data_IF_611264882940
#
_entry.id   IF_611264882940
#
_cell.length_a   1.000
_cell.length_b   1.000
_cell.length_c   1.000
_cell.angle_alpha   90.00
_cell.angle_beta   90.00
_cell.angle_gamma   90.00
#
_symmetry.space_group_name_H-M   'P 1'
#
loop_
_entity.id
_entity.type
_entity.pdbx_description
1 polymer ?
#
# COMPACT_ATOMS: atom_id res chain seq x y z
N UNK A 1 -7.26 -3.88 19.06
CA UNK A 1 -7.29 -4.34 17.48
C UNK A 1 -7.04 -3.52 16.71
N UNK A 2 -5.43 -3.21 15.74
CA UNK A 2 -5.56 -2.23 14.75
C UNK A 2 -6.19 -2.77 13.61
N UNK A 3 -7.12 -1.98 13.08
CA UNK A 3 -7.90 -2.20 11.72
C UNK A 3 -6.69 -1.75 10.43
N UNK A 4 -6.67 -2.42 9.48
CA UNK A 4 -5.92 -1.91 8.23
C UNK A 4 -6.61 -0.39 7.60
N UNK A 5 -5.47 0.45 6.97
CA UNK A 5 -5.98 1.69 6.65
C UNK A 5 -6.18 0.97 5.01
N UNK A 6 -7.35 1.57 4.72
CA UNK A 6 -7.53 1.16 2.93
C UNK A 6 -7.89 2.62 2.38
N UNK A 7 -6.59 2.61 1.35
CA UNK A 7 -6.93 4.26 0.48
C UNK A 7 -6.92 3.70 -0.93
N UNK A 8 -7.97 4.45 -1.29
CA UNK A 8 -8.54 4.39 -2.63
C UNK A 8 -7.87 4.99 -4.01
N UNK A 9 -7.07 4.26 -4.54
CA UNK A 9 -5.85 4.42 -5.30
C UNK A 9 -6.30 4.31 -6.83
N UNK A 10 -7.75 4.22 -7.15
CA UNK A 10 -8.34 4.28 -8.31
C UNK A 10 -7.75 5.20 -9.58
N UNK A 11 -7.81 6.72 -8.99
CA UNK A 11 -7.30 7.64 -9.35
C UNK A 11 -5.46 7.98 -9.92
N UNK A 12 -4.76 7.04 -9.06
CA UNK A 12 -3.61 7.10 -9.37
C UNK A 12 -2.82 6.24 -9.61
N UNK A 13 -2.34 5.62 -10.64
CA UNK A 13 -1.45 4.71 -10.79
C UNK A 13 -0.01 4.20 -10.58
N UNK A 14 0.45 3.66 -9.46
CA UNK A 14 2.05 4.25 -9.33
C UNK A 14 2.52 2.75 -10.80
N UNK A 15 3.97 3.40 -11.05
CA UNK A 15 4.22 1.65 -11.41
C UNK A 15 4.57 0.79 -10.50
N UNK A 16 5.47 -0.20 -11.06
CA UNK A 16 5.90 -1.49 -10.37
C UNK A 16 7.31 -0.53 -9.72
N UNK A 17 8.14 0.32 -10.35
CA UNK A 17 9.05 0.51 -9.70
C UNK A 17 8.64 1.98 -8.44
N UNK A 18 7.83 2.31 -8.68
CA UNK A 18 7.09 3.53 -7.94
C UNK A 18 6.58 2.70 -6.28
N UNK A 19 5.81 1.55 -6.72
CA UNK A 19 5.22 0.37 -5.86
C UNK A 19 6.07 0.41 -5.44
N UNK A 20 7.13 -0.29 -5.65
CA UNK A 20 8.29 -0.58 -4.72
C UNK A 20 9.31 0.17 -4.27
N UNK A 21 9.74 1.42 -4.71
CA UNK A 21 10.47 2.29 -4.00
C UNK A 21 9.22 2.87 -2.60
N UNK A 22 7.96 3.06 -2.96
CA UNK A 22 7.02 3.63 -1.66
C UNK A 22 7.05 2.47 -0.34
N UNK A 23 7.09 1.16 -1.02
CA UNK A 23 7.45 0.15 0.17
C UNK A 23 9.42 -0.18 0.67
N UNK A 24 9.93 0.25 -0.02
CA UNK A 24 11.89 0.66 0.35
C UNK A 24 11.73 1.63 1.08
N UNK A 25 10.96 2.69 0.70
CA UNK A 25 11.24 3.62 2.08
C UNK A 25 9.92 3.77 3.59
N UNK A 26 9.43 3.06 3.17
CA UNK A 26 8.30 2.67 4.70
C UNK A 26 8.54 1.72 5.17
N UNK A 27 9.68 0.28 5.00
CA UNK A 27 9.70 -0.47 5.54
C UNK A 27 8.76 -1.09 6.24
N UNK A 28 8.86 -0.46 7.64
CA UNK A 28 8.11 -0.73 9.12
C UNK A 28 6.74 -0.88 8.47
N UNK A 29 6.01 -0.37 7.45
CA UNK A 29 4.83 -0.99 6.57
C UNK A 29 4.41 -1.84 5.83
N UNK A 30 3.64 -2.28 6.04
CA UNK A 30 2.99 -3.42 4.79
C UNK A 30 2.29 -2.75 3.79
N UNK A 31 2.75 -2.55 2.59
CA UNK A 31 1.56 -2.11 1.69
C UNK A 31 1.19 -3.46 0.98
N UNK A 32 0.42 -3.83 0.58
CA UNK A 32 -0.70 -4.61 -0.46
C UNK A 32 -1.50 -3.87 -1.32
N UNK A 33 -1.72 -4.12 -2.88
CA UNK A 33 -2.54 -3.99 -3.96
C UNK A 33 -3.44 -5.01 -4.37
N UNK A 34 -4.55 -4.54 -4.22
CA UNK A 34 -5.82 -5.36 -4.08
C UNK A 34 -6.04 -5.10 -5.66
N UNK A 35 -7.04 -6.67 -6.31
CA UNK A 35 -7.52 -6.27 -7.70
C UNK A 35 -8.24 -5.54 -7.84
N UNK A 36 -8.49 -4.35 -7.68
CA UNK A 36 -9.36 -3.34 -7.87
C UNK A 36 -8.07 -2.01 -8.08
N UNK A 37 -7.29 -2.37 -7.39
CA UNK A 37 -6.08 -1.34 -7.75
C UNK A 37 -5.85 -0.53 -6.69
N UNK A 38 -6.46 -0.52 -5.66
CA UNK A 38 -6.64 0.00 -4.20
C UNK A 38 -5.55 -0.53 -3.36
N UNK A 39 -5.11 0.64 -2.32
CA UNK A 39 -3.81 0.12 -1.72
C UNK A 39 -4.19 0.25 0.12
N UNK A 40 -4.01 -0.87 0.37
CA UNK A 40 -4.04 -1.34 1.66
C UNK A 40 -2.88 -1.45 2.63
N UNK A 41 -2.70 -0.37 3.34
CA UNK A 41 -1.86 -0.32 4.81
C UNK A 41 -2.25 -1.09 5.81
N UNK A 42 -1.45 -2.61 5.85
CA UNK A 42 -1.47 -3.51 7.26
C UNK A 42 -0.92 -3.05 8.68
N UNK A 43 -1.08 -2.87 9.78
CA UNK A 43 -0.82 -2.52 10.70
C UNK A 43 0.95 -3.18 11.38
N UNK A 44 1.72 -2.90 11.96
CA UNK A 44 2.43 -3.22 12.26
C UNK A 44 2.38 -4.41 13.58
N UNK A 45 2.83 -5.82 12.94
CA UNK A 45 2.57 -6.44 14.16
C UNK A 45 3.66 -6.85 15.22
#
# INVERSE_FOLDING_TARGET
MVNPLEIKFNSFKLTDEQFYQLCHDNRDLRFERNSKGDMVIMPPT
#
